data_IF_007879572715
#
_entry.id   IF_007879572715
#
_cell.length_a   1.000
_cell.length_b   1.000
_cell.length_c   1.000
_cell.angle_alpha   90.00
_cell.angle_beta   90.00
_cell.angle_gamma   90.00
#
_symmetry.space_group_name_H-M   'P 1'
#
loop_
_entity.id
_entity.type
_entity.pdbx_description
1 polymer ?
#
# COMPACT_ATOMS: atom_id res chain seq x y z
N UNK A 1 -7.68 -26.30 22.01
CA UNK A 1 -6.27 -25.97 22.04
C UNK A 1 -5.46 -25.99 20.87
N UNK A 2 -4.92 -25.36 20.20
CA UNK A 2 -4.20 -25.51 18.77
C UNK A 2 -3.22 -26.84 19.34
N UNK A 3 -3.05 -28.07 18.41
CA UNK A 3 -2.41 -29.00 18.52
C UNK A 3 -0.52 -28.27 19.05
N UNK A 4 0.09 -28.93 19.49
CA UNK A 4 1.49 -28.83 19.09
C UNK A 4 2.39 -28.25 18.22
N UNK A 5 1.47 -29.08 17.37
CA UNK A 5 2.83 -29.69 16.11
C UNK A 5 1.94 -27.81 15.12
N UNK A 6 0.66 -27.81 15.20
CA UNK A 6 0.36 -26.51 14.62
C UNK A 6 0.93 -24.99 15.07
N UNK A 7 1.13 -24.95 16.46
CA UNK A 7 2.10 -24.32 17.02
C UNK A 7 3.47 -23.96 16.43
N UNK A 8 4.25 -25.31 16.16
CA UNK A 8 5.47 -25.44 15.97
C UNK A 8 5.66 -24.92 13.94
N UNK A 9 4.80 -25.36 13.54
CA UNK A 9 4.53 -24.92 12.20
C UNK A 9 4.33 -23.17 11.93
N UNK A 10 3.17 -23.09 12.96
CA UNK A 10 3.08 -21.33 12.61
C UNK A 10 4.82 -20.77 13.05
N UNK A 11 5.27 -21.15 14.45
CA UNK A 11 6.44 -20.37 13.99
C UNK A 11 7.55 -20.61 13.23
N UNK A 12 7.82 -21.94 12.93
CA UNK A 12 9.05 -22.28 11.75
C UNK A 12 8.36 -21.85 10.26
N UNK A 13 7.52 -21.59 10.14
CA UNK A 13 7.02 -21.68 8.67
C UNK A 13 6.26 -20.16 8.52
N UNK A 14 4.89 -20.39 9.21
CA UNK A 14 3.95 -19.68 8.73
C UNK A 14 3.99 -18.30 9.35
N UNK A 15 4.95 -17.68 10.24
CA UNK A 15 4.95 -16.38 10.43
C UNK A 15 6.11 -15.93 9.86
N UNK A 16 7.11 -17.00 9.63
CA UNK A 16 8.29 -16.51 8.63
C UNK A 16 7.72 -15.58 7.26
N UNK A 17 6.94 -16.51 6.25
CA UNK A 17 6.66 -15.94 5.54
C UNK A 17 5.51 -14.89 5.61
N UNK A 18 4.72 -15.02 6.62
CA UNK A 18 3.83 -13.64 7.00
C UNK A 18 4.66 -12.18 6.76
N UNK A 19 5.92 -12.54 7.85
CA UNK A 19 7.01 -11.10 7.71
C UNK A 19 7.31 -11.36 6.20
N UNK A 20 7.70 -12.06 5.28
CA UNK A 20 8.62 -12.04 3.94
C UNK A 20 8.09 -11.57 3.10
N UNK A 21 6.00 -11.54 3.05
CA UNK A 21 5.50 -11.22 2.05
C UNK A 21 5.00 -9.44 2.51
N UNK A 22 4.54 -9.28 4.07
CA UNK A 22 4.85 -8.33 4.30
C UNK A 22 6.13 -7.12 3.90
N UNK A 23 7.21 -7.33 3.93
CA UNK A 23 8.56 -6.58 3.74
C UNK A 23 8.62 -6.97 2.25
N UNK A 24 8.23 -8.04 1.36
CA UNK A 24 8.05 -7.65 -0.19
C UNK A 24 6.72 -6.77 -0.23
N UNK A 25 5.97 -6.89 0.45
CA UNK A 25 4.79 -5.48 -0.28
C UNK A 25 5.51 -4.47 0.01
N UNK A 26 5.62 -4.15 1.24
CA UNK A 26 6.50 -3.03 1.62
C UNK A 26 7.44 -2.17 0.76
N UNK A 27 7.88 -3.01 0.22
CA UNK A 27 9.56 -2.69 -1.26
C UNK A 27 8.59 -2.78 -2.22
N UNK A 28 7.68 -2.86 -2.57
CA UNK A 28 6.90 -2.79 -3.47
C UNK A 28 6.05 -1.70 -3.70
N UNK A 29 5.38 -1.21 -2.31
CA UNK A 29 4.86 0.20 -2.52
C UNK A 29 5.74 1.13 -2.63
N UNK A 30 7.16 1.34 -1.84
CA UNK A 30 8.46 1.98 -2.09
C UNK A 30 8.67 2.13 -3.94
N UNK A 31 8.72 0.64 -4.34
CA UNK A 31 9.06 0.93 -6.00
C UNK A 31 8.11 1.69 -6.95
N UNK A 32 6.59 1.42 -6.63
CA UNK A 32 5.52 1.47 -7.22
C UNK A 32 5.61 3.44 -7.23
N UNK A 33 6.13 3.49 -5.43
CA UNK A 33 5.66 5.08 -5.27
C UNK A 33 6.69 6.01 -6.38
N UNK A 34 8.05 5.08 -6.52
CA UNK A 34 9.15 6.24 -6.68
C UNK A 34 8.47 6.30 -8.55
N UNK A 35 8.14 4.57 -9.43
CA UNK A 35 7.41 4.61 -10.36
C UNK A 35 6.50 6.06 -10.66
N UNK A 36 5.63 6.13 -9.92
CA UNK A 36 4.53 6.96 -10.27
C UNK A 36 5.12 8.56 -10.00
N UNK A 37 5.95 8.87 -9.24
CA UNK A 37 6.44 10.02 -8.88
C UNK A 37 7.41 10.42 -10.17
N UNK A 38 8.35 9.54 -10.79
CA UNK A 38 8.86 9.85 -12.06
C UNK A 38 7.81 10.29 -13.25
N UNK A 39 6.60 9.49 -13.25
CA UNK A 39 6.08 9.41 -14.63
C UNK A 39 5.45 10.69 -14.70
N UNK A 40 4.87 11.18 -13.13
CA UNK A 40 3.84 12.47 -13.00
C UNK A 40 5.07 13.56 -13.21
N UNK A 41 6.12 13.69 -12.67
CA UNK A 41 7.24 14.82 -12.87
C UNK A 41 7.49 14.71 -13.99
N UNK A 42 7.87 13.71 -15.30
CA UNK A 42 8.63 13.75 -16.23
C UNK A 42 7.22 12.75 -17.67
N UNK A 43 6.61 13.27 -18.03
CA UNK A 43 5.19 12.78 -18.75
C UNK A 43 5.82 12.24 -19.69
N UNK A 44 7.07 13.42 -20.74
CA UNK A 44 7.53 12.96 -21.99
C UNK A 44 8.40 11.70 -22.19
N UNK A 45 8.65 10.92 -21.12
CA UNK A 45 10.09 9.96 -20.97
C UNK A 45 8.69 8.50 -21.14
N UNK A 46 8.85 8.25 -22.40
CA UNK A 46 8.80 6.88 -22.64
C UNK A 46 8.95 5.43 -21.61
N UNK A 47 8.21 3.88 -21.81
CA UNK A 47 9.04 3.08 -20.84
C UNK A 47 9.63 2.47 -22.15
N UNK A 48 11.54 2.53 -21.76
CA UNK A 48 12.51 1.56 -22.85
C UNK A 48 12.77 0.37 -21.93
N UNK A 49 12.77 -0.73 -22.89
CA UNK A 49 13.63 -1.56 -22.53
C UNK A 49 14.10 -2.22 -21.40
N UNK A 50 15.29 -1.15 -21.36
CA UNK A 50 16.34 -1.32 -20.39
C UNK A 50 15.74 -0.64 -19.30
N UNK A 51 14.40 0.02 -18.94
CA UNK A 51 13.69 0.20 -17.77
C UNK A 51 13.24 -0.73 -17.30
N UNK A 52 12.26 -2.02 -18.20
CA UNK A 52 11.59 -2.88 -17.93
C UNK A 52 12.51 -3.76 -17.26
N UNK A 53 13.98 -4.22 -17.78
CA UNK A 53 14.95 -4.43 -17.22
C UNK A 53 15.18 -4.63 -15.90
N UNK A 54 15.74 -3.25 -15.67
CA UNK A 54 15.81 -2.65 -14.35
C UNK A 54 14.28 -2.78 -13.20
N UNK A 55 13.46 -3.11 -13.83
CA UNK A 55 12.53 -3.28 -12.92
C UNK A 55 12.06 -4.53 -12.47
N UNK A 56 12.31 -5.51 -13.12
CA UNK A 56 12.95 -7.29 -12.92
C UNK A 56 13.83 -7.45 -12.07
N UNK A 57 14.92 -6.93 -12.31
CA UNK A 57 16.10 -6.95 -11.59
C UNK A 57 16.30 -6.66 -10.34
N UNK A 58 15.20 -5.28 -9.88
CA UNK A 58 15.45 -4.76 -8.71
C UNK A 58 14.08 -5.57 -8.17
N UNK A 59 12.67 -6.19 -8.54
CA UNK A 59 12.21 -7.04 -8.03
C UNK A 59 12.81 -8.58 -7.45
N UNK A 60 13.62 -9.41 -8.77
CA UNK A 60 14.65 -10.44 -8.07
C UNK A 60 15.26 -9.97 -6.69
N UNK A 61 16.36 -8.42 -6.90
CA UNK A 61 17.09 -8.63 -5.74
C UNK A 61 16.13 -8.51 -4.59
N UNK A 62 14.79 -7.90 -4.53
CA UNK A 62 14.06 -7.38 -3.18
C UNK A 62 13.81 -9.27 -2.80
N UNK A 63 13.73 -10.19 -4.02
CA UNK A 63 13.08 -11.67 -3.08
C UNK A 63 14.20 -12.27 -2.73
N UNK A 64 15.21 -12.07 -3.76
CA UNK A 64 16.62 -12.72 -3.14
C UNK A 64 17.16 -12.47 -1.67
N UNK A 65 16.91 -11.14 -1.79
CA UNK A 65 17.58 -9.99 -0.44
C UNK A 65 16.71 -11.00 1.14
N UNK A 66 15.52 -10.71 0.75
CA UNK A 66 14.19 -11.24 1.52
C UNK A 66 14.53 -12.54 2.08
N UNK A 67 14.67 -13.52 1.22
CA UNK A 67 14.77 -14.77 1.59
C UNK A 67 16.11 -15.13 1.97
N UNK A 68 17.20 -14.71 1.56
CA UNK A 68 18.50 -14.62 2.47
C UNK A 68 18.39 -13.74 4.17
N UNK A 69 17.39 -13.01 4.09
CA UNK A 69 16.96 -12.88 5.66
C UNK A 69 16.36 -13.64 6.49
N UNK A 70 15.24 -14.13 5.79
CA UNK A 70 14.57 -15.20 6.42
C UNK A 70 14.79 -16.80 6.50
N UNK A 71 15.50 -17.34 5.49
CA UNK A 71 15.99 -19.08 5.51
C UNK A 71 17.10 -18.94 6.85
N UNK A 72 17.94 -18.29 7.04
CA UNK A 72 18.68 -18.53 8.47
C UNK A 72 17.73 -18.52 9.73
N UNK A 73 16.65 -17.73 9.63
CA UNK A 73 15.89 -17.34 10.61
C UNK A 73 15.07 -18.95 10.82
N UNK A 74 14.48 -19.58 10.09
CA UNK A 74 13.88 -20.72 9.87
C UNK A 74 14.71 -22.02 10.39
N UNK A 75 15.83 -21.82 9.66
CA UNK A 75 16.93 -22.95 9.95
C UNK A 75 17.60 -23.16 11.46
N UNK A 76 17.84 -21.49 12.12
CA UNK A 76 18.09 -21.67 13.16
C UNK A 76 16.90 -21.78 14.39
N UNK A 77 15.87 -21.84 13.69
CA UNK A 77 14.46 -22.14 14.71
C UNK A 77 14.54 -23.91 14.84
N UNK A 78 15.36 -24.80 15.57
CA UNK A 78 15.28 -25.62 15.22
C UNK A 78 14.89 -26.45 16.57
N UNK A 79 15.19 -25.68 17.92
CA UNK A 79 15.12 -26.43 19.22
C UNK A 79 13.19 -27.13 19.28
N UNK A 80 13.50 -28.40 19.60
CA UNK A 80 11.88 -28.31 20.37
C UNK A 80 11.24 -27.75 21.77
N UNK A 81 9.53 -27.75 21.64
CA UNK A 81 9.28 -27.20 23.07
C UNK A 81 9.43 -27.77 23.93
N UNK A 82 9.74 -27.68 24.73
CA UNK A 82 9.99 -27.86 26.13
C UNK A 82 8.85 -27.72 27.38
N UNK A 83 7.67 -27.65 26.60
CA UNK A 83 6.42 -27.15 28.09
C UNK A 83 5.38 -26.97 26.91
N UNK A 84 3.86 -27.41 27.34
CA UNK A 84 3.12 -27.15 26.34
C UNK A 84 2.83 -25.40 26.19
N UNK A 85 3.11 -24.98 27.26
CA UNK A 85 2.88 -23.14 27.08
C UNK A 85 4.50 -22.97 26.53
N UNK A 86 4.88 -22.39 24.95
CA UNK A 86 5.66 -22.28 24.54
C UNK A 86 5.89 -20.93 23.65
N UNK A 87 6.62 -20.07 23.67
CA UNK A 87 7.25 -18.75 22.82
C UNK A 87 7.65 -19.48 21.65
N UNK A 88 7.58 -18.89 20.35
CA UNK A 88 8.58 -18.69 19.53
C UNK A 88 10.05 -18.53 19.66
N UNK A 89 9.96 -17.49 20.46
CA UNK A 89 11.79 -17.13 20.88
C UNK A 89 12.49 -18.74 21.35
N UNK A 90 11.39 -19.13 22.16
CA UNK A 90 12.35 -20.53 23.00
C UNK A 90 12.22 -21.40 22.06
N UNK A 91 11.72 -21.87 20.74
CA UNK A 91 12.32 -22.90 19.59
C UNK A 91 13.54 -22.06 18.89
N UNK A 92 14.03 -21.34 19.21
CA UNK A 92 15.70 -20.55 18.46
C UNK A 92 16.71 -21.09 18.74
N UNK A 93 17.66 -21.03 18.78
CA UNK A 93 18.76 -21.58 18.89
C UNK A 93 19.63 -20.03 19.30
N UNK A 94 20.44 -20.15 20.21
CA UNK A 94 21.32 -18.77 20.95
C UNK A 94 21.76 -17.66 19.76
N UNK A 95 22.13 -18.11 18.56
CA UNK A 95 22.45 -17.42 17.20
C UNK A 95 20.95 -17.42 16.63
N UNK A 96 20.28 -18.60 16.84
CA UNK A 96 18.89 -17.09 15.55
C UNK A 96 18.58 -16.50 16.75
N UNK A 97 18.42 -16.36 18.03
CA UNK A 97 18.08 -15.17 19.05
C UNK A 97 18.67 -13.30 18.70
N UNK A 98 20.21 -14.25 18.17
CA UNK A 98 21.04 -13.30 17.78
C UNK A 98 20.64 -12.65 16.17
N UNK A 99 20.64 -13.81 15.73
CA UNK A 99 19.95 -13.03 14.10
C UNK A 99 18.61 -12.63 14.01
N UNK A 100 17.83 -13.48 14.75
CA UNK A 100 16.48 -12.84 15.06
C UNK A 100 16.05 -11.18 15.17
N UNK A 101 17.17 -10.46 16.14
CA UNK A 101 17.56 -9.74 16.59
C UNK A 101 18.02 -8.49 15.42
N UNK A 102 19.17 -8.87 14.59
CA UNK A 102 19.66 -8.08 13.49
C UNK A 102 18.27 -8.36 12.65
N UNK A 103 17.76 -9.12 11.97
CA UNK A 103 16.78 -9.27 10.81
C UNK A 103 15.50 -8.32 11.27
N UNK A 104 15.59 -7.92 12.72
CA UNK A 104 14.11 -7.67 13.24
C UNK A 104 14.97 -5.88 12.77
N UNK A 105 15.89 -5.42 13.15
CA UNK A 105 16.72 -4.17 13.48
C UNK A 105 16.38 -3.82 11.53
N UNK A 106 16.61 -4.52 10.84
CA UNK A 106 17.57 -4.13 9.58
C UNK A 106 15.89 -4.36 9.10
N UNK A 107 14.84 -4.79 9.23
CA UNK A 107 13.37 -4.63 8.68
C UNK A 107 13.05 -3.44 8.70
N UNK A 108 13.08 -3.22 10.40
CA UNK A 108 12.58 -1.62 10.84
C UNK A 108 13.44 -0.68 10.21
N UNK A 109 14.99 -0.75 9.64
CA UNK A 109 15.40 0.65 8.94
C UNK A 109 14.69 0.07 7.55
N UNK A 110 14.82 -0.59 6.81
CA UNK A 110 14.12 -0.52 5.28
C UNK A 110 12.45 -0.12 5.55
N UNK A 111 11.92 -0.16 6.80
CA UNK A 111 10.45 0.17 6.78
C UNK A 111 10.46 1.09 6.78
N UNK A 112 11.13 2.26 7.51
CA UNK A 112 11.46 3.80 7.93
C UNK A 112 12.08 4.42 6.39
N UNK A 113 13.16 4.11 5.96
CA UNK A 113 13.44 4.06 4.61
C UNK A 113 12.38 4.36 3.94
N UNK A 114 11.79 2.86 3.56
CA UNK A 114 10.36 3.21 2.56
C UNK A 114 9.51 4.02 2.97
N UNK A 115 9.02 4.69 3.80
CA UNK A 115 8.07 5.07 5.07
C UNK A 115 8.14 6.77 4.03
N UNK A 116 9.98 6.93 4.22
CA UNK A 116 10.58 8.36 3.93
C UNK A 116 10.38 8.52 2.43
N UNK A 117 10.81 7.53 1.80
CA UNK A 117 10.47 7.31 0.17
C UNK A 117 9.29 7.24 -0.52
N UNK A 118 8.14 7.00 0.13
CA UNK A 118 6.53 6.95 -0.22
C UNK A 118 6.22 8.80 0.28
N UNK A 119 6.40 9.23 1.38
CA UNK A 119 6.10 10.19 1.71
C UNK A 119 6.77 11.65 0.51
N UNK A 120 7.62 11.37 0.66
CA UNK A 120 8.69 12.53 -0.56
C UNK A 120 7.79 12.49 -1.74
N UNK A 121 8.07 11.00 -2.38
CA UNK A 121 7.27 10.48 -3.72
C UNK A 121 5.65 11.45 -3.96
N UNK A 122 5.05 11.22 -2.52
CA UNK A 122 3.97 11.70 -3.03
C UNK A 122 3.78 13.06 -2.40
N UNK A 123 4.46 13.80 -1.83
CA UNK A 123 4.45 15.06 -1.63
C UNK A 123 4.90 15.96 -2.91
N UNK A 124 6.16 15.53 -3.50
CA UNK A 124 6.36 15.88 -5.17
C UNK A 124 5.24 15.57 -6.16
N UNK A 125 4.15 14.50 -6.17
CA UNK A 125 3.42 14.31 -6.99
C UNK A 125 2.07 15.32 -6.73
N UNK A 126 1.73 15.24 -5.04
CA UNK A 126 0.73 16.32 -4.71
C UNK A 126 0.78 17.65 -5.06
N UNK A 127 2.04 18.07 -4.91
CA UNK A 127 2.92 19.31 -5.46
C UNK A 127 2.61 19.46 -6.72
N UNK A 128 2.81 18.90 -7.44
CA UNK A 128 3.03 19.23 -9.60
C UNK A 128 1.68 19.05 -9.79
N UNK A 129 0.68 17.71 -8.99
CA UNK A 129 -0.65 18.15 -9.66
C UNK A 129 -1.57 19.40 -9.00
N UNK A 130 -1.37 19.77 -8.10
CA UNK A 130 -1.68 21.16 -7.69
C UNK A 130 -1.22 22.60 -8.02
N UNK A 131 0.13 21.83 -9.01
CA UNK A 131 0.65 23.20 -9.67
C UNK A 131 0.00 23.14 -11.40
N UNK A 132 -0.22 22.12 -11.45
CA UNK A 132 -1.15 22.20 -12.63
C UNK A 132 -2.50 22.54 -12.63
N UNK A 133 -3.22 22.17 -11.71
CA UNK A 133 -4.15 22.75 -11.43
C UNK A 133 -4.26 24.06 -11.50
N UNK A 134 -3.58 24.61 -10.80
CA UNK A 134 -3.29 26.15 -10.45
C UNK A 134 -2.72 26.96 -12.12
N UNK A 135 -2.12 26.37 -12.10
CA UNK A 135 -1.59 26.71 -13.75
C UNK A 135 -3.24 26.81 -15.30
N UNK A 136 -3.84 25.68 -15.21
CA UNK A 136 -5.45 25.89 -15.84
C UNK A 136 -6.50 26.37 -15.35
N UNK A 137 -6.79 26.95 -14.19
CA UNK A 137 -7.16 28.13 -13.87
C UNK A 137 -6.88 29.04 -13.93
N UNK A 138 -5.54 29.63 -13.45
CA UNK A 138 -5.17 30.82 -14.23
C UNK A 138 -5.71 31.16 -15.51
N UNK A 139 -5.15 30.00 -16.46
CA UNK A 139 -5.35 30.44 -18.22
C UNK A 139 -6.85 30.80 -18.62
N UNK A 140 -7.79 30.13 -17.45
CA UNK A 140 -9.31 30.38 -17.86
C UNK A 140 -9.72 32.07 -17.21
N UNK A 141 -8.82 32.06 -16.05
CA UNK A 141 -9.03 33.46 -15.29
C UNK A 141 -8.49 34.71 -16.25
N UNK A 142 -7.53 34.69 -16.97
CA UNK A 142 -6.78 35.61 -18.35
C UNK A 142 -7.54 35.34 -19.15
N UNK A 143 -8.13 34.43 -19.59
CA UNK A 143 -8.47 33.89 -21.11
C UNK A 143 -9.45 34.79 -21.72
N UNK A 144 -9.16 36.45 -21.19
CA UNK A 144 -10.30 37.85 -21.53
C UNK A 144 -9.14 38.99 -21.93
N UNK A 145 -9.11 38.84 -22.72
CA UNK A 145 -8.02 39.92 -24.07
C UNK A 145 -7.10 39.91 -25.06
N UNK A 146 -7.88 38.89 -25.81
CA UNK A 146 -7.13 38.91 -27.06
C UNK A 146 -8.58 38.87 -28.06
N UNK A 147 -8.81 39.95 -29.10
CA UNK A 147 -9.84 40.26 -30.00
C UNK A 147 -10.26 38.93 -30.55
N UNK A 148 -11.21 38.69 -30.95
CA UNK A 148 -11.90 37.99 -32.15
C UNK A 148 -13.27 38.32 -32.05
N UNK A 149 -13.89 39.47 -32.82
CA UNK A 149 -15.22 39.48 -32.66
C UNK A 149 -16.14 38.22 -33.85
N UNK A 150 -17.11 38.10 -33.61
CA UNK A 150 -18.03 37.25 -34.02
C UNK A 150 -18.71 36.05 -33.41
N UNK A 151 -20.34 36.33 -33.78
CA UNK A 151 -20.90 35.47 -32.92
C UNK A 151 -21.26 33.36 -33.26
N UNK A 152 -20.98 33.06 -32.31
CA UNK A 152 -21.81 31.57 -32.13
C UNK A 152 -22.01 31.54 -30.32
N UNK A 153 -22.95 31.00 -30.09
CA UNK A 153 -23.45 30.38 -28.68
C UNK A 153 -22.76 29.33 -28.13
N UNK A 154 -21.65 28.75 -28.47
CA UNK A 154 -20.72 27.91 -27.76
C UNK A 154 -21.10 27.52 -26.40
N UNK A 155 -21.95 26.72 -26.10
CA UNK A 155 -22.27 25.91 -24.90
C UNK A 155 -20.32 25.45 -24.95
N UNK A 156 -20.18 25.77 -23.45
CA UNK A 156 -18.57 25.40 -22.76
C UNK A 156 -19.53 23.57 -22.35
N UNK A 157 -18.48 22.91 -22.82
CA UNK A 157 -18.70 21.69 -22.07
C UNK A 157 -18.26 21.55 -20.46
N UNK A 158 -18.51 20.29 -20.09
CA UNK A 158 -18.58 20.77 -18.53
C UNK A 158 -17.10 20.25 -18.51
N UNK A 159 -16.42 20.74 -17.65
CA UNK A 159 -14.94 21.26 -16.99
C UNK A 159 -14.59 19.83 -16.55
N UNK A 160 -13.97 18.95 -17.51
CA UNK A 160 -13.29 17.95 -16.89
C UNK A 160 -12.62 17.66 -16.00
N UNK A 161 -12.96 17.44 -14.49
CA UNK A 161 -11.95 17.48 -13.76
C UNK A 161 -11.24 16.29 -13.99
N UNK A 162 -10.00 16.58 -14.28
CA UNK A 162 -8.60 15.46 -14.63
C UNK A 162 -9.38 14.57 -13.53
N UNK A 163 -9.38 13.14 -13.89
CA UNK A 163 -9.68 12.09 -12.99
C UNK A 163 -8.51 12.61 -12.06
N UNK A 164 -8.27 12.74 -10.96
CA UNK A 164 -7.18 12.64 -9.98
C UNK A 164 -7.11 10.65 -10.15
N UNK A 165 -5.66 10.38 -10.49
CA UNK A 165 -5.82 9.13 -10.24
C UNK A 165 -6.02 8.75 -8.86
N UNK A 166 -6.66 8.38 -8.12
CA UNK A 166 -7.50 8.15 -6.92
C UNK A 166 -6.94 6.84 -6.51
N UNK A 167 -6.66 5.42 -7.67
CA UNK A 167 -5.55 4.28 -6.97
C UNK A 167 -4.41 4.54 -6.52
N UNK A 168 -3.96 6.07 -6.95
CA UNK A 168 -2.63 6.38 -6.22
C UNK A 168 -2.79 6.59 -4.73
N UNK A 169 -4.12 7.43 -4.50
CA UNK A 169 -4.09 7.87 -3.16
C UNK A 169 -4.89 6.63 -2.26
N UNK A 170 -5.31 5.52 -2.78
CA UNK A 170 -5.77 4.56 -1.96
C UNK A 170 -4.50 3.48 -2.12
N UNK A 171 -3.86 3.60 -3.17
CA UNK A 171 -2.27 2.43 -2.99
C UNK A 171 -1.86 3.17 -1.72
N UNK A 172 -1.95 4.13 -1.40
CA UNK A 172 -1.29 4.64 -0.37
C UNK A 172 -1.93 4.75 0.96
N UNK A 173 -3.07 4.91 1.34
CA UNK A 173 -3.72 5.07 2.49
C UNK A 173 -4.18 3.68 2.80
N UNK A 174 -3.93 2.22 2.04
CA UNK A 174 -3.27 1.37 2.48
C UNK A 174 -1.98 0.80 3.05
N UNK A 175 -1.21 1.41 2.62
CA UNK A 175 0.26 1.20 2.82
C UNK A 175 0.27 1.97 4.42
N UNK A 176 0.18 3.56 4.98
CA UNK A 176 -0.05 3.91 5.99
C UNK A 176 -1.08 2.83 6.80
N UNK A 177 -2.28 2.22 6.68
CA UNK A 177 -3.45 1.81 7.56
C UNK A 177 -2.63 0.32 7.88
N UNK A 178 -2.28 -0.35 6.96
CA UNK A 178 -1.87 -1.78 7.15
C UNK A 178 -0.60 -1.64 7.95
N UNK A 179 0.68 -0.93 7.45
CA UNK A 179 1.65 -0.97 7.54
C UNK A 179 2.66 -0.29 8.91
N UNK A 180 2.21 0.96 8.69
CA UNK A 180 2.72 1.94 10.02
C UNK A 180 2.11 1.74 10.92
N UNK A 181 0.91 1.01 11.22
CA UNK A 181 0.54 1.25 12.79
C UNK A 181 1.58 0.18 13.42
N UNK A 182 1.65 -1.14 12.92
CA UNK A 182 2.63 -2.33 12.88
C UNK A 182 4.09 -1.85 13.31
N UNK A 183 4.82 -1.22 12.48
CA UNK A 183 6.00 -1.05 12.73
C UNK A 183 5.98 0.07 14.28
N UNK A 184 5.01 1.11 13.80
CA UNK A 184 5.53 2.13 15.23
C UNK A 184 5.57 1.36 16.62
N UNK A 185 4.32 0.40 16.95
CA UNK A 185 4.00 -0.44 18.03
C UNK A 185 5.20 -1.33 18.17
N UNK A 186 5.96 -1.68 17.23
CA UNK A 186 7.01 -3.57 17.27
C UNK A 186 8.12 -2.33 17.86
N UNK A 187 8.45 -1.21 18.03
CA UNK A 187 9.62 -0.15 18.74
C UNK A 187 9.07 -0.53 20.08
N UNK A 188 8.33 -0.14 20.84
CA UNK A 188 7.90 0.37 22.23
C UNK A 188 7.84 -1.64 22.72
N UNK A 189 7.23 -2.20 21.41
CA UNK A 189 7.39 -3.99 22.37
C UNK A 189 8.56 -4.15 22.17
N UNK A 190 9.53 -4.22 21.48
CA UNK A 190 11.33 -4.81 21.35
C UNK A 190 11.71 -3.80 22.77
N UNK A 191 11.67 -2.39 22.81
CA UNK A 191 12.11 -1.65 24.24
C UNK A 191 11.60 -2.33 25.04
N UNK A 192 10.19 -2.69 25.38
CA UNK A 192 9.90 -3.30 26.94
C UNK A 192 10.59 -4.81 26.85
N UNK A 193 10.89 -5.81 25.60
CA UNK A 193 11.63 -6.87 26.25
C UNK A 193 13.10 -6.74 26.45
N UNK A 194 14.21 -5.60 25.47
CA UNK A 194 15.43 -5.31 26.17
C UNK A 194 15.90 -4.40 27.24
N UNK A 195 14.73 -3.68 27.71
CA UNK A 195 15.06 -3.33 28.70
C UNK A 195 14.44 -3.22 29.92
N UNK A 196 14.56 -4.40 30.51
CA UNK A 196 13.47 -4.72 31.38
C UNK A 196 13.28 -4.37 32.93
N UNK A 197 13.98 -3.42 33.18
CA UNK A 197 13.70 -2.67 34.50
C UNK A 197 13.25 -1.65 34.07
N UNK A 198 12.70 -0.70 33.02
CA UNK A 198 11.81 0.08 32.64
C UNK A 198 10.15 -0.11 32.66
N UNK A 199 10.02 -1.66 32.20
CA UNK A 199 8.90 -2.03 31.81
C UNK A 199 8.32 -2.46 33.22
N UNK A 200 7.59 -2.81 33.57
CA UNK A 200 6.50 -3.51 34.43
C UNK A 200 5.44 -4.92 33.93
N UNK A 201 5.02 -5.88 34.46
CA UNK A 201 4.27 -6.67 33.68
C UNK A 201 3.00 -6.64 32.84
N UNK A 202 2.09 -5.42 33.29
CA UNK A 202 1.25 -5.07 32.56
C UNK A 202 1.54 -4.18 31.47
N UNK A 203 2.56 -3.35 31.60
CA UNK A 203 3.03 -2.51 30.44
C UNK A 203 3.56 -3.36 29.45
N UNK A 204 4.49 -4.47 30.04
CA UNK A 204 4.83 -5.45 29.09
C UNK A 204 3.56 -6.30 27.94
N UNK A 205 2.34 -6.32 28.73
CA UNK A 205 1.58 -7.09 28.35
C UNK A 205 0.87 -6.12 26.97
N UNK A 206 0.63 -5.11 27.99
CA UNK A 206 -0.11 -3.89 26.66
C UNK A 206 0.55 -3.67 25.83
N UNK A 207 2.02 -3.77 25.61
CA UNK A 207 2.62 -3.33 23.85
C UNK A 207 2.30 -5.03 23.18
N UNK A 208 2.70 -5.73 23.95
CA UNK A 208 2.57 -7.46 23.60
C UNK A 208 1.06 -7.39 22.68
N UNK A 209 -0.04 -7.12 23.22
CA UNK A 209 -1.25 -6.64 22.42
C UNK A 209 -1.35 -6.08 21.20
N UNK A 210 -1.20 -4.38 21.88
CA UNK A 210 -0.75 -3.52 21.03
C UNK A 210 -0.16 -4.06 19.67
N UNK A 211 0.88 -4.39 19.80
CA UNK A 211 1.84 -5.34 18.15
C UNK A 211 1.35 -6.69 17.86
N UNK A 212 0.37 -8.01 18.41
CA UNK A 212 -0.10 -8.36 17.90
C UNK A 212 -1.57 -7.98 16.98
N UNK A 213 -2.01 -6.49 17.54
CA UNK A 213 -3.43 -6.67 17.33
C UNK A 213 -3.22 -5.82 15.91
N UNK A 214 -1.80 -5.02 15.45
CA UNK A 214 -1.68 -4.29 14.62
C UNK A 214 -0.43 -5.45 13.30
N UNK A 215 -0.23 -6.09 14.33
CA UNK A 215 0.23 -7.38 12.91
C UNK A 215 -0.80 -7.92 12.74
N UNK A 216 -2.37 -7.99 13.30
CA UNK A 216 -3.32 -8.39 12.28
C UNK A 216 -3.68 -7.78 11.27
N UNK A 217 -3.79 -6.16 11.47
CA UNK A 217 -4.08 -5.23 10.79
C UNK A 217 -2.98 -5.50 9.53
N UNK A 218 -1.96 -5.86 9.61
CA UNK A 218 -1.20 -5.88 8.63
C UNK A 218 -1.35 -6.63 7.47
N UNK A 219 -2.29 -7.92 8.16
CA UNK A 219 -2.58 -8.56 7.40
C UNK A 219 -3.62 -8.44 6.23
N UNK A 220 -4.40 -7.73 6.29
CA UNK A 220 -5.27 -6.89 5.52
C UNK A 220 -4.84 -6.53 4.25
N UNK A 221 -3.53 -6.09 4.21
CA UNK A 221 -2.65 -5.90 2.82
C UNK A 221 -3.06 -6.66 1.78
N UNK A 222 -3.08 -8.33 2.24
CA UNK A 222 -3.30 -9.17 1.29
C UNK A 222 -4.46 -9.23 0.29
N UNK A 223 -5.51 -8.67 1.27
CA UNK A 223 -7.18 -8.76 0.83
C UNK A 223 -7.43 -7.64 0.11
N UNK A 224 -6.70 -6.29 0.84
CA UNK A 224 -6.74 -5.00 -0.03
C UNK A 224 -6.08 -4.95 -1.20
N UNK A 225 -5.43 -5.82 -2.07
CA UNK A 225 -4.54 -5.76 -3.03
C UNK A 225 -5.89 -5.95 -4.42
N UNK A 226 -6.84 -7.01 -4.04
CA UNK A 226 -7.36 -7.17 -4.75
C UNK A 226 -8.91 -6.03 -5.23
N UNK A 227 -9.25 -5.93 -3.83
CA UNK A 227 -10.09 -4.97 -4.04
C UNK A 227 -9.99 -3.69 -4.37
N UNK A 228 -8.89 -3.11 -3.87
CA UNK A 228 -8.24 -1.95 -4.60
C UNK A 228 -8.23 -2.13 -6.35
N UNK A 229 -7.63 -3.27 -6.81
CA UNK A 229 -7.78 -3.55 -8.33
C UNK A 229 -9.45 -3.61 -8.49
N UNK A 230 -10.07 -4.27 -7.82
CA UNK A 230 -11.73 -4.52 -8.23
C UNK A 230 -12.63 -3.09 -8.08
N UNK A 231 -11.98 -2.35 -7.35
CA UNK A 231 -13.10 -0.65 -7.27
C UNK A 231 -12.29 0.76 -7.63
N UNK A 232 -10.87 0.49 -8.09
CA UNK A 232 -10.36 1.44 -9.03
C UNK A 232 -10.18 1.49 -10.66
N UNK A 233 -10.49 0.43 -11.00
CA UNK A 233 -9.98 -0.16 -12.39
C UNK A 233 -11.12 -0.32 -13.36
N UNK A 234 -11.85 0.44 -14.12
CA UNK A 234 -12.78 0.41 -14.86
C UNK A 234 -12.55 -0.57 -15.86
N UNK A 235 -11.35 -0.53 -16.34
CA UNK A 235 -10.37 -1.61 -17.46
C UNK A 235 -10.36 -3.13 -17.03
N UNK A 236 -9.86 -3.53 -15.23
CA UNK A 236 -10.13 -4.21 -14.76
C UNK A 236 -11.19 -5.13 -14.39
N UNK A 237 -12.11 -4.40 -14.25
CA UNK A 237 -13.49 -4.27 -13.58
C UNK A 237 -14.41 -4.97 -15.24
N UNK A 238 -14.01 -3.96 -16.35
CA UNK A 238 -14.52 -4.87 -17.55
C UNK A 238 -13.79 -6.23 -17.96
N UNK A 239 -12.28 -6.29 -17.13
CA UNK A 239 -11.55 -7.74 -18.23
C UNK A 239 -12.45 -8.62 -17.07
N UNK A 240 -12.54 -8.46 -15.84
CA UNK A 240 -12.60 -9.37 -14.73
C UNK A 240 -14.11 -9.99 -15.15
N UNK A 241 -15.25 -9.17 -15.27
CA UNK A 241 -16.79 -9.14 -15.57
C UNK A 241 -16.63 -10.44 -17.21
N UNK A 242 -15.83 -9.95 -17.86
CA UNK A 242 -15.47 -10.15 -18.98
C UNK A 242 -15.20 -11.74 -19.06
N UNK A 243 -14.47 -11.95 -18.34
CA UNK A 243 -13.25 -13.47 -17.66
C UNK A 243 -14.81 -14.20 -16.75
N UNK A 244 -15.31 -13.47 -16.24
CA UNK A 244 -16.29 -14.35 -15.58
C UNK A 244 -17.98 -14.59 -15.85
N UNK A 245 -18.41 -14.06 -17.54
CA UNK A 245 -19.25 -13.75 -18.08
C UNK A 245 -20.33 -12.96 -17.01
N UNK A 246 -20.21 -12.22 -16.10
CA UNK A 246 -20.61 -11.42 -15.50
C UNK A 246 -21.16 -9.84 -16.43
N UNK A 247 -22.72 -9.66 -16.35
CA UNK A 247 -22.64 -8.24 -16.54
C UNK A 247 -21.85 -7.37 -16.19
N UNK A 248 -21.47 -6.47 -16.86
CA UNK A 248 -20.86 -4.97 -16.41
C UNK A 248 -22.03 -4.35 -15.62
N UNK A 249 -21.96 -4.18 -14.26
CA UNK A 249 -22.99 -3.66 -13.31
C UNK A 249 -22.30 -1.61 -13.59
N UNK A 250 -23.99 -1.63 -14.31
CA UNK A 250 -24.13 -0.03 -14.62
C UNK A 250 -24.72 0.46 -13.37
N UNK A 251 -23.16 1.27 -12.43
CA UNK A 251 -24.24 1.78 -10.98
C UNK A 251 -24.94 3.45 -12.12
N UNK A 252 -26.52 2.98 -12.14
CA UNK A 252 -27.17 3.91 -12.35
C UNK A 252 -27.25 5.72 -11.71
N UNK A 253 -26.31 5.36 -10.48
CA UNK A 253 -26.61 7.24 -9.78
C UNK A 253 -25.18 8.35 -10.42
N UNK A 254 -24.96 8.05 -11.52
CA UNK A 254 -24.66 8.53 -12.39
C UNK A 254 -25.33 9.54 -13.48
N UNK A 255 -26.62 9.11 -13.92
CA UNK A 255 -27.10 9.18 -14.85
C UNK A 255 -28.63 9.56 -15.14
N UNK A 256 -29.27 9.82 -13.42
CA UNK A 256 -30.48 10.17 -13.10
C UNK A 256 -30.22 11.39 -12.75
N UNK A 257 -29.48 12.45 -12.91
CA UNK A 257 -29.40 14.35 -12.96
C UNK A 257 -29.45 14.35 -13.96
N UNK A 258 -29.35 14.16 -15.24
CA UNK A 258 -29.59 14.33 -16.45
C UNK A 258 -31.14 14.64 -17.23
N UNK A 259 -31.85 13.57 -16.90
CA UNK A 259 -33.52 12.98 -16.99
C UNK A 259 -34.25 14.13 -16.27
N UNK A 260 -34.20 14.76 -15.21
CA UNK A 260 -35.61 15.50 -14.61
C UNK A 260 -35.32 16.81 -14.85
N UNK A 261 -34.61 17.63 -15.65
CA UNK A 261 -34.81 18.90 -16.24
C UNK A 261 -35.34 18.69 -17.76
N UNK A 262 -35.32 17.27 -18.29
CA UNK A 262 -36.24 18.37 -19.38
C UNK A 262 -38.05 17.82 -19.53
N UNK A 263 -38.51 17.47 -18.52
CA UNK A 263 -40.10 17.32 -18.90
C UNK A 263 -40.75 18.19 -17.96
N UNK A 264 -40.80 19.73 -17.47
CA UNK A 264 -41.33 20.91 -17.53
C UNK A 264 -41.86 21.25 -18.74
N UNK A 265 -41.80 21.83 -19.57
CA UNK A 265 -41.83 22.50 -20.66
C UNK A 265 -42.25 22.59 -21.84
N UNK A 266 -43.14 20.45 -21.90
CA UNK A 266 -44.05 20.55 -23.07
C UNK A 266 -45.64 20.48 -22.46
N UNK A 267 -46.44 21.32 -22.03
CA UNK A 267 -48.13 21.30 -21.85
C UNK A 267 -48.36 22.68 -22.38
N UNK A 268 -48.93 22.71 -23.59
CA UNK A 268 -49.96 23.16 -24.66
C UNK A 268 -49.87 24.79 -24.66
N UNK A 269 -50.58 25.92 -25.23
CA UNK A 269 -52.02 25.83 -25.80
C UNK A 269 -51.58 24.90 -26.97
#
# INVERSE_FOLDING_TARGET
>A
MASTLLRVFVCRVSSVLFYLTMYISILFFGLISIDRCRKTLQPFKGTNSARLARRKLLSAAIWIFLLGLSLPNVILTSKNPTSLYFKCSDLKTDAGLRWHEVVNYVCQVVFWGNLVTVIVCYTLITKELYRSYARTKSRISTGDSCRAQDGAMARRPPQARRPMNANVFLVLAVFFVCFVPFHFNRVPYTMSQTRGLLFDCQLKLFFFQLKESTLFLSSLNSVLDPLIYFFLCKSFRTTLFKALRLAPGTCGWLISSESDTSSIHLRNP
#
